data_IF_112872405405
#
_entry.id   IF_112872405405
#
_cell.length_a   1.000
_cell.length_b   1.000
_cell.length_c   1.000
_cell.angle_alpha   90.00
_cell.angle_beta   90.00
_cell.angle_gamma   90.00
#
_symmetry.space_group_name_H-M   'P 1'
#
loop_
_entity.id
_entity.type
_entity.pdbx_description
1 polymer ?
#
# COMPACT_ATOMS: atom_id res chain seq x y z
N UNK A 1 0.80 -15.73 -11.26
CA UNK A 1 2.35 -16.17 -11.77
C UNK A 1 3.07 -14.79 -10.75
N UNK A 2 4.24 -15.56 -10.54
CA UNK A 2 4.96 -14.58 -10.14
C UNK A 2 6.19 -14.08 -10.82
N UNK A 3 6.54 -14.75 -12.48
CA UNK A 3 7.44 -14.52 -13.10
C UNK A 3 7.98 -13.03 -13.19
N UNK A 4 7.54 -12.33 -13.19
CA UNK A 4 7.45 -10.92 -13.45
C UNK A 4 7.88 -9.66 -12.11
N UNK A 5 8.07 -10.51 -11.10
CA UNK A 5 7.84 -9.84 -9.80
C UNK A 5 9.47 -9.26 -9.33
N UNK A 6 10.58 -10.27 -9.79
CA UNK A 6 11.71 -10.07 -9.65
C UNK A 6 12.66 -8.36 -10.33
N UNK A 7 13.48 -7.86 -9.97
CA UNK A 7 14.28 -6.65 -11.40
C UNK A 7 14.59 -7.70 -12.18
N UNK A 8 14.20 -7.19 -13.40
CA UNK A 8 15.18 -6.81 -14.89
C UNK A 8 15.36 -5.71 -15.43
N UNK A 9 16.34 -5.41 -15.32
CA UNK A 9 17.61 -4.01 -15.52
C UNK A 9 16.74 -3.67 -17.08
N UNK A 10 16.63 -4.70 -17.95
CA UNK A 10 16.26 -4.28 -19.23
C UNK A 10 14.83 -3.69 -19.44
N UNK A 11 13.93 -3.72 -18.28
CA UNK A 11 12.42 -3.09 -18.15
C UNK A 11 12.73 -1.68 -18.14
N UNK A 12 13.32 -1.41 -17.18
CA UNK A 12 13.84 0.29 -16.92
C UNK A 12 13.33 0.58 -16.11
N UNK A 13 12.87 -0.55 -14.86
CA UNK A 13 12.03 -0.08 -13.57
C UNK A 13 12.96 -1.31 -12.26
N UNK A 14 13.21 -1.03 -11.17
CA UNK A 14 13.43 -2.28 -10.14
C UNK A 14 11.51 -2.55 -9.77
N UNK A 15 11.90 -4.08 -8.83
CA UNK A 15 10.69 -5.14 -9.04
C UNK A 15 9.67 -4.88 -9.83
N UNK A 16 8.60 -5.56 -9.37
CA UNK A 16 7.72 -6.17 -10.70
C UNK A 16 6.33 -6.74 -10.05
N UNK A 17 5.93 -7.25 -10.51
CA UNK A 17 4.61 -7.60 -10.16
C UNK A 17 4.13 -9.06 -10.05
N UNK A 18 3.40 -9.06 -9.49
CA UNK A 18 2.79 -11.17 -9.83
C UNK A 18 1.34 -10.22 -10.43
N UNK A 19 0.71 -11.43 -11.13
CA UNK A 19 -0.43 -11.58 -11.50
C UNK A 19 -1.30 -12.99 -10.88
N UNK A 20 -2.18 -12.57 -10.42
CA UNK A 20 -3.14 -13.23 -10.19
C UNK A 20 -4.66 -13.28 -10.58
N UNK A 21 -5.29 -14.07 -10.65
CA UNK A 21 -6.97 -14.51 -11.21
C UNK A 21 -7.74 -13.62 -9.76
N UNK A 22 -8.20 -12.99 -10.00
CA UNK A 22 -9.28 -12.02 -8.92
C UNK A 22 -10.79 -12.61 -9.64
N UNK A 23 -11.60 -13.03 -9.21
CA UNK A 23 -12.87 -12.65 -9.52
C UNK A 23 -14.04 -11.72 -8.39
N UNK A 24 -14.31 -10.94 -9.44
CA UNK A 24 -15.28 -9.90 -8.50
C UNK A 24 -16.62 -10.78 -8.80
N UNK A 25 -17.24 -11.06 -7.60
CA UNK A 25 -18.59 -11.75 -7.77
C UNK A 25 -19.37 -10.79 -8.26
N UNK A 26 -20.66 -11.70 -8.85
CA UNK A 26 -21.69 -10.57 -9.70
C UNK A 26 -22.04 -9.30 -9.08
N UNK A 27 -22.05 -9.06 -7.86
CA UNK A 27 -22.38 -7.75 -7.57
C UNK A 27 -21.10 -6.44 -7.46
N UNK A 28 -19.87 -7.25 -7.38
CA UNK A 28 -18.65 -6.44 -7.43
C UNK A 28 -18.35 -6.38 -8.57
N UNK A 29 -18.56 -7.07 -9.61
CA UNK A 29 -18.64 -7.12 -11.23
C UNK A 29 -19.83 -5.90 -11.76
N UNK A 30 -21.13 -5.49 -11.44
CA UNK A 30 -21.71 -4.83 -11.60
C UNK A 30 -21.40 -3.64 -11.03
N UNK A 31 -20.83 -3.01 -9.71
CA UNK A 31 -19.93 -2.17 -9.42
C UNK A 31 -19.01 -1.70 -10.11
N UNK A 32 -17.58 -2.65 -11.04
CA UNK A 32 -17.20 -2.24 -11.94
C UNK A 32 -17.60 -1.42 -13.19
N UNK A 33 -18.70 -2.12 -13.75
CA UNK A 33 -19.36 -1.88 -15.29
C UNK A 33 -20.18 -0.71 -14.74
N UNK A 34 -20.72 -0.45 -13.42
CA UNK A 34 -21.19 0.76 -13.54
C UNK A 34 -20.39 2.26 -13.17
N UNK A 35 -18.93 1.62 -12.56
CA UNK A 35 -17.59 2.49 -12.48
C UNK A 35 -17.33 3.12 -13.97
N UNK A 36 -17.28 2.37 -15.08
CA UNK A 36 -16.95 2.74 -16.20
C UNK A 36 -18.39 3.14 -16.93
N UNK A 37 -19.36 3.90 -16.49
CA UNK A 37 -20.40 4.51 -16.65
C UNK A 37 -21.62 3.27 -17.68
N UNK A 38 -21.41 2.51 -17.21
CA UNK A 38 -22.63 1.63 -18.30
C UNK A 38 -23.69 1.71 -17.04
N UNK A 39 -24.88 1.92 -17.96
CA UNK A 39 -25.69 1.81 -16.67
C UNK A 39 -27.07 1.65 -17.28
N UNK A 40 -28.44 1.11 -16.74
CA UNK A 40 -29.43 0.94 -17.71
C UNK A 40 -29.39 -0.76 -18.68
N UNK A 41 -29.74 -0.55 -19.48
CA UNK A 41 -29.87 -1.40 -20.61
C UNK A 41 -28.32 -1.93 -20.82
N UNK A 42 -27.26 -1.11 -21.23
CA UNK A 42 -25.85 -1.90 -21.02
C UNK A 42 -25.93 -2.52 -20.03
N UNK A 43 -25.87 -1.84 -18.48
CA UNK A 43 -25.39 -2.54 -17.45
C UNK A 43 -25.84 -4.03 -17.69
N UNK A 44 -27.53 -4.56 -17.55
CA UNK A 44 -28.00 -5.48 -17.70
C UNK A 44 -27.10 -6.14 -19.24
N UNK A 45 -27.12 -5.79 -20.11
CA UNK A 45 -26.40 -6.87 -21.41
C UNK A 45 -24.70 -6.95 -20.53
N UNK A 46 -24.13 -6.16 -20.21
CA UNK A 46 -22.57 -7.15 -19.46
C UNK A 46 -23.30 -7.94 -18.33
N UNK A 47 -24.12 -7.26 -17.45
CA UNK A 47 -24.48 -8.47 -16.16
C UNK A 47 -24.93 -9.94 -16.59
N UNK A 48 -25.72 -9.99 -18.14
CA UNK A 48 -26.21 -11.44 -18.44
C UNK A 48 -24.50 -12.04 -19.31
N UNK A 49 -24.06 -11.32 -19.41
CA UNK A 49 -23.12 -12.20 -19.88
C UNK A 49 -21.72 -12.41 -18.92
N UNK A 50 -21.74 -12.22 -17.71
CA UNK A 50 -21.04 -12.45 -16.46
C UNK A 50 -20.33 -13.78 -16.83
N UNK A 51 -20.85 -14.76 -16.98
CA UNK A 51 -20.51 -16.01 -17.61
C UNK A 51 -19.14 -16.03 -18.45
N UNK A 52 -18.84 -14.88 -18.72
CA UNK A 52 -18.35 -15.01 -20.05
C UNK A 52 -17.06 -14.02 -19.66
N UNK A 53 -16.67 -13.41 -18.63
CA UNK A 53 -16.52 -12.13 -18.07
C UNK A 53 -15.31 -12.95 -17.29
N UNK A 54 -14.06 -12.57 -17.06
CA UNK A 54 -12.74 -12.82 -16.42
C UNK A 54 -11.73 -11.85 -16.25
N UNK A 55 -11.54 -11.89 -15.14
CA UNK A 55 -10.67 -10.75 -14.38
C UNK A 55 -9.10 -11.29 -13.96
N UNK A 56 -8.37 -10.65 -14.52
CA UNK A 56 -6.82 -10.74 -13.67
C UNK A 56 -6.64 -9.55 -13.31
N UNK A 57 -5.74 -9.45 -11.78
CA UNK A 57 -5.45 -8.55 -10.85
C UNK A 57 -3.87 -8.54 -11.03
N UNK A 58 -3.46 -7.42 -10.84
CA UNK A 58 -1.78 -7.47 -10.76
C UNK A 58 -1.28 -6.79 -9.64
N UNK A 59 -0.55 -7.18 -8.94
CA UNK A 59 0.05 -6.72 -7.59
C UNK A 59 1.61 -6.35 -8.15
N UNK A 60 1.64 -4.85 -8.55
CA UNK A 60 2.49 -4.35 -8.45
C UNK A 60 3.16 -3.67 -7.28
N UNK A 61 4.50 -3.84 -6.73
CA UNK A 61 5.28 -3.10 -5.88
C UNK A 61 5.60 -1.77 -6.13
N UNK A 62 5.10 -1.07 -5.08
CA UNK A 62 5.60 0.04 -5.36
C UNK A 62 6.55 0.84 -4.25
N UNK A 63 7.70 1.46 -4.81
CA UNK A 63 9.27 1.87 -3.94
C UNK A 63 8.06 2.52 -2.13
N UNK A 64 8.63 2.48 -1.24
CA UNK A 64 8.56 3.16 -0.43
C UNK A 64 9.39 4.55 -0.34
N UNK A 65 8.57 5.74 -0.30
CA UNK A 65 9.16 6.87 -0.45
C UNK A 65 8.66 7.49 0.77
N UNK A 66 9.70 8.61 1.03
CA UNK A 66 9.80 9.36 2.67
C UNK A 66 8.64 10.31 2.29
N UNK A 67 8.16 11.02 1.44
CA UNK A 67 7.55 11.86 1.30
C UNK A 67 5.33 11.18 1.26
N UNK A 68 5.68 9.82 1.06
CA UNK A 68 4.09 9.09 1.44
C UNK A 68 3.92 8.53 2.59
N UNK A 69 3.25 8.90 3.45
CA UNK A 69 3.27 9.14 4.97
C UNK A 69 1.79 9.64 5.05
N UNK A 70 1.34 8.99 6.25
CA UNK A 70 -0.11 9.68 7.06
C UNK A 70 0.61 10.05 8.52
N UNK A 71 -0.28 11.47 8.50
CA UNK A 71 -0.01 12.67 9.37
C UNK A 71 -1.33 12.56 9.91
N UNK A 72 -1.35 13.31 11.84
CA UNK A 72 -2.46 13.77 11.84
C UNK A 72 -2.96 15.16 11.28
N UNK A 73 -4.00 15.21 11.17
CA UNK A 73 -4.79 16.59 10.91
C UNK A 73 -5.24 16.80 11.77
N UNK A 74 -4.63 18.50 11.84
CA UNK A 74 -4.39 19.38 12.79
C UNK A 74 -5.89 20.21 13.16
N UNK A 75 -6.24 20.44 12.22
CA UNK A 75 -7.67 21.35 11.96
C UNK A 75 -9.12 20.25 11.76
N UNK A 76 -8.63 19.07 11.68
CA UNK A 76 -10.21 18.27 11.68
C UNK A 76 -9.95 17.58 12.38
N UNK A 77 -11.50 16.84 13.25
CA UNK A 77 -11.82 16.18 13.91
C UNK A 77 -12.61 14.90 13.43
N UNK A 78 -12.67 13.69 13.60
CA UNK A 78 -14.05 13.19 13.07
C UNK A 78 -15.22 13.09 14.19
N UNK A 79 -15.96 12.45 14.25
CA UNK A 79 -16.91 12.54 15.20
C UNK A 79 -17.06 12.30 16.40
N UNK A 80 -16.20 11.61 16.61
CA UNK A 80 -15.52 11.11 18.40
C UNK A 80 -14.73 12.42 19.18
N UNK A 81 -14.37 13.28 18.13
CA UNK A 81 -12.56 14.67 18.32
C UNK A 81 -11.52 14.10 18.26
N UNK A 82 -11.59 12.79 17.77
CA UNK A 82 -10.39 12.41 17.34
C UNK A 82 -9.87 13.39 16.09
N UNK A 83 -8.74 13.63 15.98
CA UNK A 83 -7.93 14.35 14.59
C UNK A 83 -7.77 13.31 13.65
N UNK A 84 -7.90 13.74 12.75
CA UNK A 84 -8.41 12.59 11.29
C UNK A 84 -7.01 12.71 10.67
N UNK A 85 -6.90 11.37 9.71
CA UNK A 85 -5.67 10.99 9.44
C UNK A 85 -5.93 11.82 8.21
N UNK A 86 -4.06 12.22 7.68
CA UNK A 86 -4.18 13.29 6.40
C UNK A 86 -3.10 12.03 5.93
N UNK A 87 -3.51 11.39 4.38
CA UNK A 87 -2.43 10.80 3.66
C UNK A 87 -2.04 11.53 2.51
N UNK A 88 -0.84 11.59 2.64
CA UNK A 88 0.34 12.30 1.67
C UNK A 88 0.54 10.94 1.06
N UNK A 89 0.23 10.88 -0.38
CA UNK A 89 0.71 9.88 -1.47
C UNK A 89 1.06 10.18 -2.89
N UNK A 90 2.04 9.78 -3.47
CA UNK A 90 2.25 9.93 -4.54
C UNK A 90 3.24 8.63 -5.15
N UNK A 91 2.98 8.83 -6.09
CA UNK A 91 3.82 7.44 -7.34
C UNK A 91 4.83 8.04 -7.66
N UNK A 92 6.22 6.99 -8.13
CA UNK A 92 7.45 7.85 -8.23
C UNK A 92 7.26 7.13 -10.19
N UNK A 93 8.55 7.38 -10.42
CA UNK A 93 8.96 7.20 -12.29
C UNK A 93 8.81 5.50 -12.15
N UNK A 94 9.54 4.76 -11.57
CA UNK A 94 9.30 2.90 -11.20
C UNK A 94 8.26 2.60 -11.69
N UNK A 95 7.56 3.31 -10.30
CA UNK A 95 6.10 3.16 -10.11
C UNK A 95 5.41 2.61 -11.15
N UNK A 96 5.06 3.94 -11.88
CA UNK A 96 4.40 4.37 -12.84
C UNK A 96 4.90 3.45 -13.97
N UNK A 97 6.04 2.96 -14.31
CA UNK A 97 6.86 1.87 -15.34
C UNK A 97 6.47 0.70 -15.24
N UNK A 98 6.51 0.26 -13.67
CA UNK A 98 6.24 -0.80 -13.55
C UNK A 98 4.76 -1.45 -13.63
N UNK A 99 3.62 -0.28 -13.35
CA UNK A 99 2.47 -0.29 -14.08
C UNK A 99 1.98 -0.19 -15.36
N UNK A 100 2.68 0.37 -15.90
CA UNK A 100 2.51 0.65 -17.45
C UNK A 100 2.94 -0.97 -17.80
N UNK A 101 3.91 -1.29 -17.69
CA UNK A 101 4.08 -2.61 -18.07
C UNK A 101 3.53 -4.18 -17.81
N UNK A 102 2.30 -3.82 -16.13
CA UNK A 102 1.54 -4.70 -15.90
C UNK A 102 0.52 -4.41 -16.76
N UNK A 103 0.38 -3.58 -17.02
CA UNK A 103 -1.23 -3.15 -18.04
C UNK A 103 -1.24 -3.44 -19.27
N UNK A 104 0.39 -3.52 -19.64
CA UNK A 104 0.69 -3.87 -21.44
C UNK A 104 0.48 -5.71 -20.83
N UNK A 105 0.90 -6.18 -20.53
CA UNK A 105 1.35 -7.62 -20.11
C UNK A 105 0.03 -8.10 -20.02
N UNK A 106 -1.17 -7.53 -19.18
CA UNK A 106 -2.42 -8.23 -18.95
C UNK A 106 -3.06 -7.68 -20.54
N UNK A 107 -3.06 -6.49 -21.36
CA UNK A 107 -3.64 -6.31 -22.41
C UNK A 107 -3.82 -7.58 -23.68
N UNK A 108 -1.78 -7.85 -23.46
CA UNK A 108 -1.14 -8.96 -24.32
C UNK A 108 -2.18 -10.21 -24.05
N UNK A 109 -1.94 -10.65 -22.98
CA UNK A 109 -2.83 -11.88 -22.39
C UNK A 109 -4.11 -12.19 -22.82
N UNK A 110 -4.67 -11.31 -22.42
CA UNK A 110 -6.23 -10.96 -22.85
C UNK A 110 -6.41 -10.95 -24.58
N UNK A 111 -5.24 -10.30 -25.21
CA UNK A 111 -5.57 -10.46 -27.03
C UNK A 111 -5.54 -11.68 -27.60
N UNK A 112 -4.31 -12.27 -26.81
CA UNK A 112 -3.98 -13.38 -26.71
C UNK A 112 -5.48 -14.60 -26.98
N UNK A 113 -5.74 -14.31 -25.58
CA UNK A 113 -7.14 -15.09 -25.23
C UNK A 113 -8.47 -14.53 -26.61
N UNK A 114 -8.10 -13.55 -27.42
CA UNK A 114 -9.36 -12.93 -27.91
C UNK A 114 -10.42 -12.26 -27.23
N UNK A 115 -10.09 -11.63 -26.22
CA UNK A 115 -10.70 -11.02 -25.71
C UNK A 115 -11.67 -10.07 -26.13
N UNK A 116 -13.02 -9.49 -26.51
CA UNK A 116 -13.63 -9.08 -27.61
C UNK A 116 -14.00 -7.93 -26.53
N UNK A 117 -13.84 -7.53 -25.63
CA UNK A 117 -14.10 -6.30 -24.58
C UNK A 117 -13.15 -6.17 -23.55
N UNK A 118 -12.87 -4.99 -22.91
CA UNK A 118 -11.75 -4.80 -21.63
C UNK A 118 -12.47 -3.85 -20.94
N UNK A 119 -12.76 -3.97 -19.42
CA UNK A 119 -12.49 -3.17 -18.39
C UNK A 119 -11.56 -3.51 -18.16
N UNK A 120 -10.86 -2.15 -17.73
CA UNK A 120 -8.98 -1.94 -16.78
C UNK A 120 -9.68 -0.80 -15.63
N UNK A 121 -9.90 -1.11 -14.51
CA UNK A 121 -10.44 -0.39 -13.03
C UNK A 121 -8.70 -0.55 -12.43
N UNK A 122 -8.00 1.10 -11.72
CA UNK A 122 -7.37 0.99 -11.01
C UNK A 122 -7.61 1.14 -9.63
N UNK A 123 -6.91 -0.36 -8.46
CA UNK A 123 -7.66 -0.72 -7.72
C UNK A 123 -6.15 -0.45 -7.12
N UNK A 124 -6.18 0.34 -5.67
CA UNK A 124 -4.78 0.68 -4.80
C UNK A 124 -5.46 -0.14 -3.41
N UNK A 125 -5.33 -1.13 -2.47
CA UNK A 125 -5.57 -1.45 -1.75
C UNK A 125 -4.62 -2.10 -0.16
N UNK A 126 -3.49 -1.99 -0.70
CA UNK A 126 -2.46 -2.89 0.50
C UNK A 126 -1.86 -1.45 0.93
N UNK A 127 -2.24 -1.22 2.43
CA UNK A 127 -1.62 0.12 3.00
C UNK A 127 -0.91 -0.89 4.00
N UNK A 128 0.78 -0.06 3.64
CA UNK A 128 1.99 -0.82 4.56
C UNK A 128 2.69 -0.20 5.06
N UNK A 129 3.83 -0.45 5.55
CA UNK A 129 4.98 0.53 5.94
C UNK A 129 4.98 1.95 6.81
N UNK A 130 3.87 2.00 7.07
CA UNK A 130 3.83 3.50 8.50
C UNK A 130 4.72 3.14 8.93
N UNK A 131 4.80 2.09 10.08
CA UNK A 131 5.96 2.36 11.23
C UNK A 131 7.16 0.98 10.39
N UNK A 132 7.50 1.29 9.60
CA UNK A 132 8.46 0.07 9.25
C UNK A 132 9.50 -0.34 10.39
N UNK A 133 9.68 -1.51 9.98
CA UNK A 133 11.07 -2.42 10.77
C UNK A 133 11.82 -1.94 10.02
N UNK A 134 13.35 -1.77 10.74
CA UNK A 134 14.65 -1.26 10.31
C UNK A 134 15.75 -2.08 11.14
N UNK A 135 17.12 -1.84 10.82
CA UNK A 135 18.19 -1.89 11.54
C UNK A 135 18.88 -0.48 12.20
N UNK A 136 17.90 0.40 12.12
CA UNK A 136 18.47 1.91 12.69
C UNK A 136 17.23 2.68 12.92
N UNK A 137 17.46 3.29 14.38
CA UNK A 137 16.42 4.11 14.84
C UNK A 137 16.19 5.29 13.94
N UNK A 138 17.15 5.78 13.04
CA UNK A 138 17.37 6.62 12.14
C UNK A 138 16.03 6.89 11.14
N UNK A 139 15.88 5.52 10.36
CA UNK A 139 15.34 5.05 9.41
C UNK A 139 13.98 4.36 9.67
N UNK A 140 13.78 3.72 10.45
CA UNK A 140 12.57 2.85 10.73
C UNK A 140 12.10 3.13 12.48
N UNK A 141 10.98 2.68 12.74
CA UNK A 141 9.94 2.40 13.88
C UNK A 141 10.52 1.61 14.87
N UNK A 142 10.41 0.58 14.14
CA UNK A 142 10.76 -0.68 15.07
C UNK A 142 11.69 -1.41 14.57
N UNK A 143 12.37 -2.15 15.50
CA UNK A 143 13.84 -3.13 15.10
C UNK A 143 12.79 -4.08 14.74
N UNK A 144 14.13 -5.25 14.09
CA UNK A 144 13.26 -6.51 13.45
C UNK A 144 12.74 -7.47 14.62
N UNK A 145 12.53 -7.29 15.91
CA UNK A 145 11.99 -7.83 17.19
C UNK A 145 10.11 -6.92 17.20
N UNK A 146 10.00 -6.30 16.19
CA UNK A 146 8.70 -5.46 16.80
C UNK A 146 8.94 -4.29 17.44
N UNK A 147 10.16 -3.94 18.22
CA UNK A 147 9.87 -3.06 19.39
C UNK A 147 9.97 -1.98 18.94
N UNK A 148 9.46 -0.55 19.52
CA UNK A 148 10.00 0.61 18.77
C UNK A 148 11.22 1.42 19.97
N UNK A 149 11.33 1.61 18.87
CA UNK A 149 13.15 2.42 19.48
C UNK A 149 12.85 3.08 20.65
N UNK A 150 12.29 3.98 20.45
CA UNK A 150 12.00 4.94 21.65
C UNK A 150 11.52 4.66 22.83
N UNK A 151 10.57 3.60 22.91
CA UNK A 151 10.01 2.94 24.15
C UNK A 151 10.14 1.43 24.38
N UNK A 152 10.89 1.00 25.16
CA UNK A 152 11.26 0.04 25.33
C UNK A 152 10.50 -1.28 25.33
N UNK A 153 8.61 -0.81 25.96
CA UNK A 153 7.61 -1.90 26.33
C UNK A 153 6.67 -1.94 24.86
N UNK A 154 6.81 -1.37 24.18
CA UNK A 154 5.81 -0.88 23.19
C UNK A 154 6.31 -1.83 22.01
N UNK A 155 5.23 -2.37 21.29
CA UNK A 155 5.86 -3.24 19.93
C UNK A 155 4.45 -3.46 18.86
N UNK A 156 4.99 -3.18 17.83
CA UNK A 156 3.75 -2.78 17.04
C UNK A 156 3.78 -4.25 15.58
N UNK A 157 2.14 -4.39 15.37
CA UNK A 157 2.04 -6.04 14.95
C UNK A 157 1.48 -5.51 13.56
N UNK A 158 1.52 -5.35 12.82
CA UNK A 158 0.15 -5.11 11.57
C UNK A 158 1.34 -4.81 10.35
N UNK A 159 0.59 -4.42 9.30
CA UNK A 159 0.91 -4.21 7.59
C UNK A 159 1.88 -3.40 8.03
N UNK A 160 1.58 -1.94 8.78
CA UNK A 160 2.78 -0.94 8.93
C UNK A 160 4.30 -1.14 9.16
N UNK A 161 4.92 -2.37 9.62
CA UNK A 161 6.01 -2.83 10.46
C UNK A 161 6.46 -3.59 9.00
N UNK A 162 6.24 -3.52 7.58
CA UNK A 162 6.43 -3.96 6.53
C UNK A 162 7.48 -3.06 5.56
N UNK A 163 8.86 -3.13 5.55
CA UNK A 163 9.53 -2.12 4.83
C UNK A 163 9.38 -1.86 3.33
N UNK A 164 8.75 -3.60 2.62
CA UNK A 164 8.46 -3.67 1.65
C UNK A 164 7.03 -3.89 1.23
N UNK A 165 6.38 -3.69 0.32
CA UNK A 165 5.11 -4.35 0.03
C UNK A 165 5.03 -5.56 -0.41
N UNK A 166 6.33 -6.06 -1.43
CA UNK A 166 6.34 -7.28 -2.15
C UNK A 166 5.11 -6.94 -3.35
N UNK A 167 4.93 -8.22 -3.70
CA UNK A 167 3.82 -8.43 -4.89
C UNK A 167 2.76 -9.36 -4.59
N UNK A 168 2.80 -9.78 -3.53
CA UNK A 168 1.29 -10.61 -3.34
C UNK A 168 0.82 -9.84 -1.65
N UNK A 169 -0.25 -10.87 -1.69
CA UNK A 169 -1.20 -10.02 -0.43
C UNK A 169 -0.96 -9.88 0.78
N UNK A 170 -0.64 -9.13 1.76
CA UNK A 170 -0.21 -8.53 2.58
C UNK A 170 -0.72 -9.89 3.81
N UNK A 171 -1.56 -9.62 3.93
CA UNK A 171 -2.46 -10.64 4.94
C UNK A 171 -1.41 -11.50 5.44
N UNK A 172 -0.94 -12.65 4.89
CA UNK A 172 -0.27 -13.79 5.34
C UNK A 172 1.26 -13.12 5.98
N UNK A 173 1.46 -12.42 5.08
CA UNK A 173 2.96 -12.16 6.19
C UNK A 173 2.89 -11.32 7.39
N UNK A 174 2.15 -10.15 7.62
CA UNK A 174 1.04 -9.85 8.85
C UNK A 174 0.75 -10.71 9.67
N UNK A 175 0.11 -11.81 9.39
CA UNK A 175 -0.09 -12.97 10.19
C UNK A 175 0.70 -13.68 11.00
N UNK A 176 2.11 -14.23 10.04
CA UNK A 176 3.36 -14.55 10.21
C UNK A 176 4.11 -13.66 11.63
N UNK A 177 3.92 -12.40 10.68
CA UNK A 177 5.18 -11.24 11.84
C UNK A 177 4.51 -11.12 13.26
N UNK A 178 2.76 -10.96 13.04
CA UNK A 178 2.02 -11.25 14.68
C UNK A 178 2.60 -12.36 15.10
N UNK A 179 2.50 -13.86 14.53
CA UNK A 179 2.73 -14.86 15.14
C UNK A 179 3.97 -15.14 15.70
N UNK A 180 5.04 -14.26 14.68
CA UNK A 180 6.51 -14.34 15.71
C UNK A 180 6.87 -13.72 16.72
N UNK A 181 6.05 -12.45 16.43
CA UNK A 181 6.15 -11.45 17.63
C UNK A 181 5.53 -11.95 18.91
N UNK A 182 4.34 -13.13 18.96
CA UNK A 182 3.84 -13.44 20.14
C UNK A 182 4.62 -14.99 20.62
N UNK A 183 5.58 -15.47 19.69
CA UNK A 183 6.45 -16.76 20.16
C UNK A 183 7.45 -15.86 21.23
N UNK A 184 7.96 -14.76 20.71
CA UNK A 184 9.30 -14.08 21.01
C UNK A 184 8.87 -13.78 22.72
N UNK A 185 7.90 -13.07 22.76
CA UNK A 185 6.98 -12.75 23.93
C UNK A 185 6.50 -13.42 24.55
N UNK A 186 6.10 -14.65 24.47
CA UNK A 186 5.94 -15.54 25.56
C UNK A 186 7.18 -16.52 26.04
N UNK A 187 8.44 -16.25 24.71
CA UNK A 187 9.98 -17.03 25.00
C UNK A 187 10.78 -16.28 25.81
N UNK A 188 10.14 -14.58 26.03
CA UNK A 188 11.17 -13.56 26.61
C UNK A 188 12.49 -13.19 25.75
N UNK A 189 12.07 -13.90 24.28
CA UNK A 189 13.16 -13.98 23.00
C UNK A 189 13.04 -12.36 22.41
N UNK A 190 12.58 -11.28 22.89
CA UNK A 190 12.74 -9.85 22.19
C UNK A 190 14.11 -9.21 22.67
N UNK A 191 14.59 -8.65 21.82
CA UNK A 191 16.49 -8.00 22.15
C UNK A 191 16.09 -7.51 23.42
N UNK A 192 17.26 -6.76 24.18
CA UNK A 192 17.65 -6.05 25.04
C UNK A 192 17.01 -4.35 24.33
N UNK A 193 16.65 -3.45 25.23
CA UNK A 193 16.41 -2.34 24.43
C UNK A 193 17.49 -1.44 24.11
N UNK A 194 17.87 -1.52 22.38
CA UNK A 194 18.60 -0.48 22.06
C UNK A 194 19.49 0.81 22.96
N UNK A 195 20.23 1.16 23.69
CA UNK A 195 20.79 2.23 24.48
C UNK A 195 20.99 3.50 24.05
N UNK A 196 20.92 3.39 22.29
CA UNK A 196 20.25 4.79 21.64
C UNK A 196 19.23 5.90 21.82
N UNK A 197 18.84 6.09 22.37
CA UNK A 197 18.37 7.33 22.83
C UNK A 197 18.18 7.99 21.74
N UNK A 198 16.94 8.86 20.85
CA UNK A 198 16.90 9.79 20.33
C UNK A 198 16.69 11.19 21.29
N UNK A 199 17.18 11.95 20.99
CA UNK A 199 16.97 13.58 21.58
C UNK A 199 15.32 13.63 20.97
N UNK A 200 14.03 14.22 21.93
CA UNK A 200 13.15 13.90 21.77
C UNK A 200 12.96 15.43 21.10
N UNK A 201 12.20 15.38 19.63
CA UNK A 201 12.33 16.81 18.91
C UNK A 201 11.72 17.81 19.55
N UNK A 202 12.35 19.24 20.17
CA UNK A 202 11.45 19.97 21.29
C UNK A 202 10.46 20.37 19.90
N UNK A 203 9.20 20.84 19.98
CA UNK A 203 7.60 21.16 19.34
C UNK A 203 8.48 22.23 18.54
N UNK A 204 8.63 22.60 16.98
CA UNK A 204 9.10 23.71 16.51
C UNK A 204 8.78 25.19 17.06
N UNK A 205 9.53 25.77 17.58
CA UNK A 205 9.72 26.99 18.17
C UNK A 205 9.50 28.77 17.27
N UNK A 206 9.32 28.31 16.18
CA UNK A 206 9.04 29.19 14.77
C UNK A 206 7.99 29.60 14.82
N UNK A 207 7.58 30.88 15.30
CA UNK A 207 6.33 31.72 15.33
C UNK A 207 5.73 31.81 13.49
N UNK A 208 4.59 32.15 13.75
CA UNK A 208 3.55 30.93 12.55
C UNK A 208 4.17 32.94 11.68
N UNK A 209 4.44 32.38 10.65
CA UNK A 209 5.03 33.01 9.25
C UNK A 209 3.98 34.33 8.95
N UNK A 210 3.79 35.72 9.20
CA UNK A 210 2.76 36.47 8.77
C UNK A 210 2.18 36.39 7.89
N UNK A 211 1.29 35.90 7.50
CA UNK A 211 0.46 36.04 6.56
C UNK A 211 0.40 37.89 5.64
N UNK A 212 0.97 37.58 4.12
CA UNK A 212 1.02 39.05 3.70
C UNK A 212 -0.69 39.36 3.19
N UNK A 213 -1.57 40.06 3.71
CA UNK A 213 -2.86 40.38 3.61
C UNK A 213 -2.28 41.62 2.37
N UNK A 214 -2.21 41.02 0.89
CA UNK A 214 -2.36 41.96 -0.65
C UNK A 214 -3.80 42.31 -0.62
N UNK A 215 -3.39 44.14 -0.29
CA UNK A 215 -4.36 44.91 -1.17
C UNK A 215 -4.09 45.34 -2.25
N UNK A 216 -4.98 45.14 -2.78
CA UNK A 216 -4.57 45.23 -4.50
C UNK A 216 -5.82 44.68 -4.78
#
# INVERSE_FOLDING_TARGET
SEQFYETDERRGFARGFAIQTVGPLPIEHAQHVLGHGHWGPALREYMRDYNHWYTLGVLCELLPLAENRVTVAGDVTDQNGIPVARMDYSQCENDRKNIAFAKQTLHDIFQAASAQDLLVTDRYAHLVGGCRMGSDPEDSVVDADHRAWEVPNLFIADGSVMPTQGSANPALTIMALASRLAERLALKRTGSPATRRRPHPQPDSRPPTPTRVDAG
#
